data_IF_260654171522
#
_entry.id   IF_260654171522
#
_cell.length_a   1.000
_cell.length_b   1.000
_cell.length_c   1.000
_cell.angle_alpha   90.00
_cell.angle_beta   90.00
_cell.angle_gamma   90.00
#
_symmetry.space_group_name_H-M   'P 1'
#
loop_
_entity.id
_entity.type
_entity.pdbx_description
1 polymer ?
#
# COMPACT_ATOMS: atom_id res chain seq x y z
N UNK A 1 21.31 76.17 23.99
CA UNK A 1 19.99 75.67 25.43
C UNK A 1 19.17 76.50 25.28
N UNK A 2 18.19 75.85 25.60
CA UNK A 2 16.51 75.79 25.40
C UNK A 2 15.82 74.93 24.12
N UNK A 3 15.36 73.78 24.11
CA UNK A 3 13.91 73.42 24.01
C UNK A 3 12.77 74.37 23.68
N UNK A 4 11.83 73.52 22.80
CA UNK A 4 10.90 72.95 23.16
C UNK A 4 9.89 72.72 21.88
N UNK A 5 9.06 71.80 22.07
CA UNK A 5 7.72 70.88 21.39
C UNK A 5 6.66 72.07 21.29
N UNK A 6 6.27 72.02 20.06
CA UNK A 6 4.80 71.25 19.39
C UNK A 6 4.12 71.29 18.65
N UNK A 7 3.83 69.77 18.01
CA UNK A 7 2.94 69.67 16.52
C UNK A 7 2.04 68.55 17.25
N UNK A 8 0.41 68.80 17.02
CA UNK A 8 -0.38 68.10 17.68
C UNK A 8 -0.98 67.27 16.38
N UNK A 9 -1.26 66.23 16.87
CA UNK A 9 -2.24 65.09 15.40
C UNK A 9 -3.05 65.97 15.01
N UNK A 10 -3.44 65.38 13.77
CA UNK A 10 -4.41 64.78 13.09
C UNK A 10 -4.18 64.14 11.97
N UNK A 11 -4.97 63.01 12.15
CA UNK A 11 -5.00 61.73 11.15
C UNK A 11 -5.72 62.02 10.10
N UNK A 12 -5.35 61.28 8.60
CA UNK A 12 -5.99 60.75 7.49
C UNK A 12 -5.52 59.64 6.59
N UNK A 13 -6.23 58.79 6.73
CA UNK A 13 -5.90 56.98 6.40
C UNK A 13 -6.28 57.52 4.86
N UNK A 14 -5.10 56.82 4.07
CA UNK A 14 -4.98 56.34 2.83
C UNK A 14 -4.40 54.95 3.27
N UNK A 15 -5.35 54.20 2.32
CA UNK A 15 -5.06 53.03 2.11
C UNK A 15 -4.17 52.80 0.94
N UNK A 16 -2.93 51.93 0.72
CA UNK A 16 -1.78 51.36 0.09
C UNK A 16 -2.33 50.19 -0.29
N UNK A 17 -3.29 49.65 -1.29
CA UNK A 17 -2.46 48.25 -2.14
C UNK A 17 -1.77 48.10 -2.98
N UNK A 18 -0.60 47.56 -1.91
CA UNK A 18 -0.02 47.04 -3.14
C UNK A 18 0.28 45.99 -4.18
N UNK A 19 -0.04 45.77 -5.68
CA UNK A 19 0.16 44.94 -6.54
C UNK A 19 1.23 43.54 -6.30
N UNK A 20 0.51 42.68 -5.81
CA UNK A 20 2.07 41.48 -6.38
C UNK A 20 1.06 40.57 -7.42
N UNK A 21 2.48 41.28 -8.55
CA UNK A 21 1.79 39.95 -9.56
C UNK A 21 3.06 39.17 -9.61
N UNK A 22 2.07 38.14 -9.14
CA UNK A 22 3.78 36.47 -9.38
C UNK A 22 3.04 35.45 -9.13
N UNK A 23 2.57 34.39 -9.92
CA UNK A 23 2.19 33.01 -10.13
C UNK A 23 1.18 32.75 -10.69
N UNK A 24 1.37 32.71 -12.30
CA UNK A 24 -0.38 32.54 -13.20
C UNK A 24 0.61 31.25 -13.94
N UNK A 25 2.40 31.14 -14.31
CA UNK A 25 2.32 29.60 -14.96
C UNK A 25 2.36 28.53 -14.51
N UNK A 26 2.38 28.08 -13.23
CA UNK A 26 1.76 26.91 -12.77
C UNK A 26 0.59 26.56 -13.07
N UNK A 27 -0.53 27.29 -13.40
CA UNK A 27 -1.56 26.85 -13.10
C UNK A 27 -2.45 26.97 -14.42
N UNK A 28 -1.55 27.84 -15.48
CA UNK A 28 -2.04 27.77 -16.91
C UNK A 28 -1.44 26.45 -17.50
N UNK A 29 0.03 25.47 -17.01
CA UNK A 29 0.39 24.62 -17.28
C UNK A 29 -0.47 23.03 -16.83
N UNK A 30 -1.11 23.37 -15.61
CA UNK A 30 -1.73 22.59 -15.30
C UNK A 30 -3.07 21.98 -15.96
N UNK A 31 -3.73 23.32 -16.07
CA UNK A 31 -4.80 23.32 -17.27
C UNK A 31 -4.39 22.82 -18.66
N UNK A 32 -3.36 23.26 -18.84
CA UNK A 32 -3.25 22.80 -20.60
C UNK A 32 -3.01 21.31 -20.66
N UNK A 33 -2.08 20.60 -19.38
CA UNK A 33 -1.91 19.33 -19.52
C UNK A 33 -3.11 18.40 -19.38
N UNK A 34 -3.99 18.44 -18.35
CA UNK A 34 -5.43 18.49 -18.52
C UNK A 34 -6.75 18.63 -19.27
N UNK A 35 -6.50 19.58 -20.17
CA UNK A 35 -7.56 19.26 -21.71
C UNK A 35 -6.51 18.45 -22.67
N UNK A 36 -5.11 18.56 -22.22
CA UNK A 36 -4.72 17.92 -23.75
C UNK A 36 -5.24 16.28 -23.53
N UNK A 37 -4.99 15.45 -22.38
CA UNK A 37 -5.20 14.14 -22.03
C UNK A 37 -6.40 13.73 -22.50
N UNK A 38 -7.10 14.77 -22.28
CA UNK A 38 -8.93 14.05 -21.93
C UNK A 38 -9.13 13.53 -23.67
N UNK A 39 -8.77 14.54 -24.96
CA UNK A 39 -8.42 14.20 -26.20
C UNK A 39 -7.54 13.30 -26.46
N UNK A 40 -6.87 12.38 -25.71
CA UNK A 40 -5.92 11.18 -26.04
C UNK A 40 -7.40 10.19 -26.41
N UNK A 41 -6.52 9.20 -27.44
CA UNK A 41 -6.86 8.03 -27.64
C UNK A 41 -6.06 7.00 -26.90
N UNK A 42 -6.54 5.82 -26.42
CA UNK A 42 -6.09 4.35 -25.46
C UNK A 42 -4.44 4.05 -26.09
N UNK A 43 -4.19 4.57 -27.57
CA UNK A 43 -2.85 4.08 -28.07
C UNK A 43 -2.50 5.43 -28.21
N UNK A 44 -2.71 6.65 -27.59
CA UNK A 44 -1.68 8.01 -28.07
C UNK A 44 -0.93 8.08 -26.86
N UNK A 45 0.29 8.34 -27.08
CA UNK A 45 1.39 8.92 -26.50
C UNK A 45 2.02 7.09 -25.31
N UNK A 46 1.84 6.02 -25.85
CA UNK A 46 2.05 5.11 -25.55
C UNK A 46 3.01 4.35 -26.49
N UNK A 47 4.08 3.49 -26.37
CA UNK A 47 4.59 2.82 -27.31
C UNK A 47 4.55 1.09 -26.68
N UNK A 48 4.53 0.31 -27.75
CA UNK A 48 3.85 -1.20 -27.75
C UNK A 48 5.14 -2.36 -27.70
N UNK A 49 6.48 -0.83 -28.21
CA UNK A 49 7.51 -2.26 -28.11
C UNK A 49 8.74 -1.90 -26.47
N UNK A 50 8.86 -2.59 -26.56
CA UNK A 50 9.90 -2.65 -24.97
C UNK A 50 8.77 -2.40 -23.80
N UNK A 51 7.15 -2.69 -24.04
CA UNK A 51 6.51 -2.62 -22.58
C UNK A 51 6.65 -4.22 -21.50
N UNK A 52 6.50 -3.80 -20.78
CA UNK A 52 5.94 -5.03 -19.49
C UNK A 52 4.90 -5.97 -20.25
N UNK A 53 4.28 -6.00 -21.40
CA UNK A 53 3.86 -6.99 -22.66
C UNK A 53 4.45 -7.66 -23.28
N UNK A 54 4.71 -8.81 -23.86
CA UNK A 54 5.37 -9.36 -25.47
C UNK A 54 4.57 -8.14 -26.09
N UNK A 55 5.03 -7.96 -27.44
CA UNK A 55 4.20 -7.11 -28.50
C UNK A 55 3.08 -8.26 -28.89
N UNK A 56 3.52 -9.21 -28.97
CA UNK A 56 2.26 -10.14 -29.64
C UNK A 56 1.17 -10.57 -28.86
N UNK A 57 1.28 -9.56 -28.14
CA UNK A 57 0.63 -9.91 -26.95
C UNK A 57 -0.78 -9.39 -27.27
N UNK A 58 -0.42 -7.96 -27.64
CA UNK A 58 -1.14 -6.75 -27.59
C UNK A 58 -1.77 -6.84 -29.11
N UNK A 59 -2.83 -6.87 -29.36
CA UNK A 59 -4.07 -7.12 -30.23
C UNK A 59 -4.83 -6.31 -31.16
N UNK A 60 -3.91 -5.22 -31.68
CA UNK A 60 -4.58 -4.24 -32.34
C UNK A 60 -5.21 -4.57 -33.73
N UNK A 61 -6.11 -3.39 -33.73
CA UNK A 61 -6.61 -3.02 -34.71
C UNK A 61 -7.84 -5.11 -34.84
N UNK A 62 -7.73 -5.94 -33.52
CA UNK A 62 -8.71 -6.66 -33.67
C UNK A 62 -10.39 -6.62 -33.20
N UNK A 63 -10.10 -5.78 -32.16
CA UNK A 63 -11.55 -5.73 -31.52
C UNK A 63 -12.48 -4.11 -31.79
N UNK A 64 -13.36 -4.26 -32.49
CA UNK A 64 -14.44 -2.85 -32.29
C UNK A 64 -15.36 -2.30 -31.22
N UNK A 65 -15.66 -1.57 -30.98
CA UNK A 65 -16.55 -0.61 -30.52
C UNK A 65 -17.37 0.70 -30.82
N UNK A 66 -18.70 0.30 -31.64
CA UNK A 66 -19.31 1.29 -32.02
C UNK A 66 -18.75 1.74 -33.44
N UNK A 67 -18.27 1.02 -34.23
CA UNK A 67 -17.43 1.26 -35.54
C UNK A 67 -16.11 1.35 -35.44
N UNK A 68 -15.27 1.67 -34.43
CA UNK A 68 -14.17 1.91 -33.92
C UNK A 68 -13.20 0.89 -32.95
N UNK A 69 -12.01 1.12 -33.58
CA UNK A 69 -11.09 -0.23 -33.03
C UNK A 69 -10.94 0.46 -31.40
N UNK A 70 -10.54 -0.64 -30.49
CA UNK A 70 -10.93 -0.44 -29.10
C UNK A 70 -9.59 1.00 -28.87
N UNK A 71 -8.27 0.71 -29.04
CA UNK A 71 -7.25 1.22 -29.16
C UNK A 71 -7.05 2.77 -29.64
N UNK A 72 -8.10 2.93 -30.52
CA UNK A 72 -8.57 4.50 -31.26
C UNK A 72 -9.77 5.17 -30.08
N UNK A 73 -10.07 4.35 -28.94
CA UNK A 73 -10.87 4.91 -28.48
C UNK A 73 -10.56 6.22 -27.33
N UNK A 74 -11.56 7.24 -27.13
CA UNK A 74 -10.86 8.30 -26.41
C UNK A 74 -11.16 8.60 -25.16
N UNK A 75 -10.15 8.77 -24.45
CA UNK A 75 -10.14 8.41 -22.98
C UNK A 75 -11.01 9.39 -22.44
N UNK A 76 -11.78 10.57 -23.18
CA UNK A 76 -12.80 11.51 -22.28
C UNK A 76 -14.30 10.62 -22.55
N UNK A 77 -14.11 9.71 -23.33
CA UNK A 77 -15.33 8.91 -23.76
C UNK A 77 -16.07 7.87 -22.85
N UNK A 78 -14.39 7.20 -22.00
CA UNK A 78 -14.45 6.10 -21.23
C UNK A 78 -14.37 6.74 -19.85
N UNK A 79 -14.43 8.28 -19.57
CA UNK A 79 -14.55 8.82 -18.44
C UNK A 79 -15.75 9.05 -18.42
N UNK A 80 -17.06 9.13 -18.90
CA UNK A 80 -18.57 9.10 -19.47
C UNK A 80 -18.76 8.48 -18.94
N UNK A 81 -19.75 8.04 -17.85
CA UNK A 81 -20.47 7.01 -16.74
C UNK A 81 -21.15 6.28 -18.22
N UNK A 82 -22.12 6.96 -18.64
CA UNK A 82 -22.83 6.28 -20.15
C UNK A 82 -22.18 5.35 -20.67
N UNK A 83 -21.57 5.80 -21.58
CA UNK A 83 -20.73 5.23 -22.62
C UNK A 83 -19.59 4.05 -21.65
N UNK A 84 -18.96 4.48 -20.64
CA UNK A 84 -18.15 3.75 -20.00
C UNK A 84 -19.32 2.26 -19.59
N UNK A 85 -20.65 2.15 -19.11
CA UNK A 85 -21.50 1.46 -18.57
C UNK A 85 -21.55 0.39 -19.74
N UNK A 86 -22.00 1.21 -21.28
CA UNK A 86 -22.38 0.06 -22.47
C UNK A 86 -20.82 -0.15 -22.89
N UNK A 87 -20.04 0.31 -22.86
CA UNK A 87 -19.14 -0.20 -23.14
C UNK A 87 -18.72 -1.63 -22.26
N UNK A 88 -18.72 -1.38 -20.62
CA UNK A 88 -18.38 -2.96 -20.13
C UNK A 88 -19.63 -3.53 -20.84
N UNK A 89 -20.87 -3.76 -20.92
CA UNK A 89 -21.45 -4.61 -21.82
C UNK A 89 -21.00 -5.23 -23.23
N UNK A 90 -20.14 -4.17 -24.06
CA UNK A 90 -19.79 -4.57 -25.03
C UNK A 90 -18.46 -5.58 -24.77
N UNK A 91 -17.71 -5.17 -23.85
CA UNK A 91 -16.61 -6.18 -22.66
C UNK A 91 -16.66 -7.26 -22.20
N UNK A 92 -18.17 -7.43 -22.02
CA UNK A 92 -18.64 -9.03 -21.63
C UNK A 92 -19.74 -9.73 -22.96
N UNK A 93 -19.67 -9.06 -23.81
CA UNK A 93 -20.19 -9.99 -25.08
C UNK A 93 -19.44 -10.66 -25.79
N UNK A 94 -19.53 -12.18 -25.46
CA UNK A 94 -18.98 -13.17 -26.42
C UNK A 94 -19.74 -13.85 -27.46
N UNK A 95 -19.31 -13.12 -28.76
CA UNK A 95 -20.04 -13.85 -29.84
C UNK A 95 -19.25 -14.63 -30.53
N UNK A 96 -18.06 -14.86 -30.40
CA UNK A 96 -17.09 -15.71 -31.00
C UNK A 96 -16.17 -16.40 -29.90
N UNK A 97 -15.24 -17.15 -30.23
CA UNK A 97 -14.43 -17.94 -28.51
C UNK A 97 -13.49 -16.39 -28.49
N UNK A 98 -12.57 -16.23 -29.19
CA UNK A 98 -11.78 -14.86 -29.74
C UNK A 98 -12.32 -13.66 -28.72
N UNK A 99 -13.61 -13.51 -28.59
CA UNK A 99 -14.26 -12.35 -27.98
C UNK A 99 -14.22 -12.18 -26.28
N UNK A 100 -13.32 -13.21 -25.72
CA UNK A 100 -13.01 -13.44 -24.68
C UNK A 100 -11.92 -12.69 -24.15
N UNK A 101 -11.29 -11.57 -25.24
CA UNK A 101 -10.09 -10.98 -24.81
C UNK A 101 -9.93 -9.78 -25.36
N UNK A 102 -11.56 -9.24 -25.59
CA UNK A 102 -11.60 -7.66 -25.27
C UNK A 102 -11.13 -6.83 -24.24
N UNK A 103 -11.06 -7.26 -22.85
CA UNK A 103 -11.08 -6.67 -21.66
C UNK A 103 -9.62 -6.80 -21.56
N UNK A 104 -9.00 -7.91 -22.25
CA UNK A 104 -7.69 -7.89 -21.90
C UNK A 104 -6.91 -7.10 -22.37
N UNK A 105 -7.15 -7.07 -24.13
CA UNK A 105 -6.53 -5.16 -25.01
C UNK A 105 -6.56 -3.63 -23.99
N UNK A 106 -7.86 -3.78 -23.61
CA UNK A 106 -8.40 -2.47 -22.99
C UNK A 106 -7.23 -2.39 -21.82
N UNK A 107 -7.27 -3.63 -20.98
CA UNK A 107 -6.55 -3.47 -19.58
C UNK A 107 -5.11 -3.25 -20.17
N UNK A 108 -4.54 -4.23 -20.72
CA UNK A 108 -3.33 -3.57 -21.61
C UNK A 108 -2.70 -2.35 -21.94
N UNK A 109 -3.20 -1.84 -22.46
CA UNK A 109 -3.13 -0.18 -23.08
C UNK A 109 -3.38 0.70 -21.73
N UNK A 110 -4.83 0.30 -20.73
CA UNK A 110 -4.49 1.21 -19.82
C UNK A 110 -3.34 1.00 -18.55
N UNK A 111 -2.82 0.25 -18.29
CA UNK A 111 -1.74 -0.53 -17.96
C UNK A 111 -0.55 0.08 -18.54
N UNK A 112 -0.40 -0.04 -19.53
CA UNK A 112 0.84 1.09 -19.83
C UNK A 112 0.84 2.13 -20.08
N UNK A 113 -0.15 2.74 -20.08
CA UNK A 113 -0.51 4.54 -19.74
C UNK A 113 -0.32 4.68 -18.58
N UNK A 114 -0.83 4.05 -17.41
CA UNK A 114 -0.23 3.82 -15.88
C UNK A 114 1.55 4.36 -15.87
N UNK A 115 1.80 3.29 -16.64
CA UNK A 115 3.53 2.65 -16.01
C UNK A 115 4.06 4.11 -17.52
N UNK A 116 3.98 4.12 -18.78
CA UNK A 116 4.45 5.34 -19.14
C UNK A 116 4.26 6.63 -18.94
N UNK A 117 3.34 6.85 -18.52
CA UNK A 117 3.11 8.64 -18.61
C UNK A 117 2.17 8.82 -16.94
N UNK A 118 1.69 7.92 -16.75
CA UNK A 118 1.23 8.12 -15.01
C UNK A 118 0.44 8.67 -14.79
N UNK A 119 -1.13 8.10 -16.34
CA UNK A 119 -1.80 8.30 -16.69
C UNK A 119 -2.95 8.26 -15.46
N UNK A 120 -3.45 9.10 -15.27
CA UNK A 120 -4.32 9.25 -13.77
C UNK A 120 -5.58 8.78 -14.10
N UNK A 121 -6.24 9.08 -15.39
CA UNK A 121 -7.70 8.52 -16.39
C UNK A 121 -7.39 7.35 -16.17
N UNK A 122 -6.48 6.88 -16.55
CA UNK A 122 -5.93 5.53 -16.99
C UNK A 122 -6.15 4.60 -15.69
N UNK A 123 -5.83 5.15 -14.63
CA UNK A 123 -5.97 4.29 -13.07
C UNK A 123 -7.78 4.19 -12.93
N UNK A 124 -8.15 5.11 -13.33
CA UNK A 124 -9.05 5.59 -12.83
C UNK A 124 -10.64 4.36 -13.72
N UNK A 125 -9.93 4.44 -15.33
CA UNK A 125 -11.11 3.55 -16.17
C UNK A 125 -10.54 2.29 -15.76
N UNK A 126 -9.12 2.14 -15.94
CA UNK A 126 -9.37 0.53 -15.15
C UNK A 126 -9.87 0.08 -14.42
N UNK A 127 -9.51 1.19 -12.55
CA UNK A 127 -10.56 0.81 -11.84
C UNK A 127 -12.45 0.40 -11.88
N UNK A 128 -12.38 1.32 -12.59
CA UNK A 128 -14.10 1.18 -13.15
C UNK A 128 -14.53 -0.16 -13.66
N UNK A 129 -13.48 -0.44 -14.73
CA UNK A 129 -13.67 -1.72 -15.35
C UNK A 129 -13.62 -2.74 -14.66
N UNK A 130 -12.49 -2.80 -13.61
CA UNK A 130 -12.45 -3.92 -12.39
C UNK A 130 -13.19 -4.11 -11.36
N UNK A 131 -14.52 -3.39 -11.52
CA UNK A 131 -15.80 -3.55 -10.73
C UNK A 131 -16.65 -4.23 -11.21
N UNK A 132 -16.89 -4.71 -12.64
CA UNK A 132 -17.87 -5.90 -13.16
C UNK A 132 -16.67 -7.48 -13.09
N UNK A 133 -16.96 -8.51 -12.57
CA UNK A 133 -16.17 -9.10 -12.65
C UNK A 133 -15.95 -10.01 -13.95
N UNK A 134 -16.70 -10.15 -14.88
CA UNK A 134 -16.43 -10.95 -15.88
C UNK A 134 -15.43 -10.36 -16.98
N UNK A 135 -15.82 -8.75 -16.92
CA UNK A 135 -14.74 -7.90 -17.35
C UNK A 135 -13.18 -8.00 -16.35
N UNK A 136 -13.15 -7.81 -15.35
CA UNK A 136 -12.15 -8.18 -14.07
C UNK A 136 -10.97 -9.45 -14.61
N UNK A 137 -12.03 -10.27 -14.41
CA UNK A 137 -11.18 -11.75 -14.81
C UNK A 137 -10.34 -12.27 -16.09
N UNK A 138 -11.29 -11.72 -17.14
CA UNK A 138 -10.49 -11.45 -18.54
C UNK A 138 -9.96 -10.37 -18.63
N UNK A 139 -9.61 -9.77 -17.84
CA UNK A 139 -8.82 -8.29 -18.23
C UNK A 139 -7.57 -8.18 -17.12
N UNK A 140 -7.97 -6.68 -16.28
CA UNK A 140 -6.75 -6.64 -14.82
C UNK A 140 -6.87 -7.93 -14.13
N UNK A 141 -7.41 -8.80 -13.96
CA UNK A 141 -7.03 -10.04 -12.92
C UNK A 141 -5.67 -10.85 -13.41
N UNK A 142 -5.93 -10.91 -14.82
CA UNK A 142 -4.80 -11.70 -15.68
C UNK A 142 -3.23 -11.06 -15.64
N UNK A 143 -3.08 -9.75 -14.92
CA UNK A 143 -2.12 -8.88 -14.94
C UNK A 143 -1.80 -8.49 -13.38
N UNK A 144 -2.50 -9.33 -12.11
CA UNK A 144 -2.38 -8.94 -11.14
C UNK A 144 -0.59 -8.94 -11.12
N UNK A 145 -0.22 -9.83 -11.30
CA UNK A 145 1.61 -9.74 -10.66
C UNK A 145 2.43 -8.34 -11.30
N UNK A 146 2.11 -7.90 -12.79
CA UNK A 146 2.81 -6.83 -13.44
C UNK A 146 1.98 -5.66 -12.84
N UNK A 147 0.74 -5.40 -11.89
CA UNK A 147 0.22 -4.32 -11.67
C UNK A 147 0.89 -4.29 -10.16
N UNK A 148 1.15 -5.58 -9.28
CA UNK A 148 2.10 -5.44 -7.91
C UNK A 148 3.63 -4.78 -8.11
N UNK A 149 4.57 -5.70 -9.37
CA UNK A 149 5.20 -5.06 -9.39
C UNK A 149 5.34 -2.92 -9.72
N UNK A 150 4.58 -2.91 -10.05
CA UNK A 150 4.21 -1.24 -10.52
C UNK A 150 3.59 -0.22 -9.01
N UNK A 151 3.14 -1.31 -8.66
CA UNK A 151 2.59 -0.79 -7.37
C UNK A 151 3.80 -0.41 -6.38
N UNK A 152 4.98 -1.53 -6.13
CA UNK A 152 6.22 -1.49 -5.25
C UNK A 152 6.74 -0.38 -5.91
N UNK A 153 6.95 -0.21 -7.31
CA UNK A 153 7.93 0.81 -7.83
C UNK A 153 7.53 2.32 -7.45
N UNK A 154 5.97 2.29 -7.60
CA UNK A 154 5.19 3.65 -7.20
C UNK A 154 4.38 3.38 -6.35
N UNK A 155 4.66 3.30 -5.16
CA UNK A 155 3.19 3.40 -4.05
C UNK A 155 2.20 4.67 -3.95
N UNK A 156 3.91 5.91 -4.34
CA UNK A 156 3.08 6.75 -4.12
C UNK A 156 1.62 7.37 -5.24
N UNK A 157 1.85 6.69 -6.29
CA UNK A 157 1.02 6.77 -7.56
C UNK A 157 -0.35 6.59 -6.96
N UNK A 158 -0.49 5.10 -6.43
CA UNK A 158 -1.40 4.43 -6.51
C UNK A 158 -2.17 5.07 -4.81
N UNK A 159 -1.49 5.32 -3.84
CA UNK A 159 -1.99 6.10 -2.93
C UNK A 159 -3.20 7.37 -3.22
N UNK A 160 -2.05 8.08 -3.86
CA UNK A 160 -2.65 9.47 -4.58
C UNK A 160 -4.21 9.13 -5.58
N UNK A 161 -4.23 8.45 -6.19
CA UNK A 161 -4.93 8.09 -7.19
C UNK A 161 -6.37 7.58 -6.86
N UNK A 162 -6.16 6.31 -5.89
CA UNK A 162 -6.74 5.87 -4.70
C UNK A 162 -7.69 6.20 -4.28
N UNK A 163 -7.13 7.65 -3.48
CA UNK A 163 -7.50 8.80 -2.54
C UNK A 163 -8.27 9.34 -3.32
N UNK A 164 -7.88 9.91 -4.47
CA UNK A 164 -8.83 10.84 -5.58
C UNK A 164 -10.24 10.47 -5.71
N UNK A 165 -9.95 9.35 -6.19
CA UNK A 165 -10.95 8.59 -6.60
C UNK A 165 -12.32 7.62 -5.66
N UNK A 166 -11.39 7.59 -4.32
CA UNK A 166 -12.39 6.77 -3.55
C UNK A 166 -12.25 5.12 -3.76
N UNK A 167 -11.18 4.72 -4.63
CA UNK A 167 -11.70 3.28 -4.90
C UNK A 167 -10.28 2.16 -4.35
N UNK A 168 -10.71 1.15 -4.69
CA UNK A 168 -9.63 0.38 -3.57
C UNK A 168 -9.70 -0.75 -4.86
N UNK A 169 -10.50 -0.98 -5.92
CA UNK A 169 -10.47 -2.20 -6.82
C UNK A 169 -9.03 -2.95 -7.10
N UNK A 170 -7.99 -1.79 -7.70
CA UNK A 170 -7.03 -2.41 -8.38
C UNK A 170 -6.24 -2.87 -7.43
N UNK A 171 -6.26 -2.43 -6.17
CA UNK A 171 -5.64 -3.20 -4.71
C UNK A 171 -5.96 -4.61 -4.16
N UNK A 172 -7.11 -4.80 -4.14
CA UNK A 172 -7.88 -5.91 -4.45
C UNK A 172 -6.96 -7.11 -5.37
N UNK A 173 -6.30 -6.58 -6.49
CA UNK A 173 -5.80 -7.20 -7.56
C UNK A 173 -4.36 -7.35 -7.08
N UNK A 174 -3.75 -6.53 -6.46
CA UNK A 174 -2.14 -6.50 -6.28
C UNK A 174 -2.25 -6.84 -4.91
N UNK A 175 -3.11 -7.13 -4.00
CA UNK A 175 -2.47 -7.52 -2.64
C UNK A 175 -2.32 -8.85 -2.66
N UNK A 176 -3.45 -9.98 -3.15
CA UNK A 176 -3.11 -11.79 -3.38
C UNK A 176 -1.79 -11.83 -3.79
N UNK A 177 -1.15 -10.97 -4.79
CA UNK A 177 -0.41 -11.41 -5.39
C UNK A 177 0.99 -10.59 -4.03
N UNK A 178 0.87 -9.87 -3.54
CA UNK A 178 2.15 -9.60 -2.65
C UNK A 178 3.31 -10.45 -1.92
N UNK A 179 2.42 -12.08 -1.42
CA UNK A 179 3.23 -13.03 -1.02
C UNK A 179 4.46 -13.82 -1.91
N UNK A 180 4.47 -13.42 -3.48
CA UNK A 180 5.16 -13.53 -4.28
C UNK A 180 6.34 -12.65 -4.12
N UNK A 181 6.45 -11.56 -3.86
CA UNK A 181 7.46 -10.52 -3.55
C UNK A 181 7.91 -10.08 -2.25
N UNK A 182 7.04 -10.70 -1.39
CA UNK A 182 6.67 -10.12 0.18
C UNK A 182 7.36 -11.23 1.10
N UNK A 183 8.90 -11.01 1.87
CA UNK A 183 9.32 -11.38 2.96
C UNK A 183 8.58 -11.93 4.04
N UNK A 184 7.67 -12.50 4.29
CA UNK A 184 6.87 -12.86 5.63
C UNK A 184 8.20 -13.29 6.45
N UNK A 185 7.88 -12.93 7.90
CA UNK A 185 8.60 -12.92 8.67
C UNK A 185 8.67 -14.34 9.09
N UNK A 186 7.94 -15.23 9.19
CA UNK A 186 7.99 -17.12 9.35
C UNK A 186 8.69 -17.79 8.21
N UNK A 187 8.53 -16.96 7.32
CA UNK A 187 9.76 -17.85 6.48
C UNK A 187 11.12 -18.00 6.63
N UNK A 188 11.33 -16.93 7.01
CA UNK A 188 13.01 -17.67 7.86
C UNK A 188 13.30 -18.78 8.46
N UNK A 189 12.20 -18.40 9.57
CA UNK A 189 12.08 -19.90 10.93
C UNK A 189 11.81 -21.01 10.24
N UNK A 190 10.93 -21.24 8.88
CA UNK A 190 10.16 -22.26 8.15
C UNK A 190 11.36 -22.90 7.22
N UNK A 191 12.63 -21.93 6.81
CA UNK A 191 13.42 -22.40 5.81
C UNK A 191 14.67 -22.70 6.53
N UNK A 192 14.71 -22.74 8.22
CA UNK A 192 15.91 -22.39 8.73
C UNK A 192 16.74 -21.96 8.77
N UNK A 193 16.79 -21.01 8.20
CA UNK A 193 17.20 -19.09 8.48
C UNK A 193 17.38 -18.88 9.16
N UNK A 194 18.83 -18.34 9.79
CA UNK A 194 19.17 -17.43 10.73
C UNK A 194 19.44 -15.93 10.41
N UNK A 195 19.12 -15.19 10.73
CA UNK A 195 18.81 -13.92 10.46
C UNK A 195 18.79 -12.88 11.43
N UNK A 196 19.20 -11.58 12.05
CA UNK A 196 19.38 -10.87 12.63
C UNK A 196 18.23 -9.68 12.20
N UNK A 197 16.74 -9.92 12.45
CA UNK A 197 15.41 -9.27 12.20
C UNK A 197 15.16 -8.01 13.10
N UNK A 198 14.88 -6.90 12.34
CA UNK A 198 14.82 -5.59 13.06
C UNK A 198 13.29 -5.39 13.27
N UNK A 199 12.71 -4.59 13.63
CA UNK A 199 11.37 -4.18 14.03
C UNK A 199 11.45 -3.22 12.89
N UNK A 200 9.96 -2.89 11.96
CA UNK A 200 9.74 -2.55 10.84
C UNK A 200 10.61 -2.74 9.64
N UNK A 201 11.58 -3.68 9.59
CA UNK A 201 12.00 -4.44 8.10
C UNK A 201 10.91 -4.89 6.92
N UNK A 202 10.96 -4.51 6.00
CA UNK A 202 9.89 -5.69 4.72
C UNK A 202 10.97 -5.72 3.83
N UNK A 203 11.19 -7.31 3.66
CA UNK A 203 11.93 -7.80 2.54
C UNK A 203 11.09 -8.47 1.47
N UNK A 204 12.20 -8.25 0.42
CA UNK A 204 11.65 -8.64 -1.10
C UNK A 204 12.60 -9.49 -0.89
N UNK A 205 11.81 -10.84 -1.83
CA UNK A 205 12.55 -12.11 -2.46
C UNK A 205 13.46 -11.85 -3.17
N UNK A 206 14.95 -12.48 -2.91
CA UNK A 206 15.80 -11.56 -4.10
C UNK A 206 15.71 -12.29 -5.60
N UNK A 207 15.23 -13.65 -5.48
CA UNK A 207 14.53 -13.46 -7.18
C UNK A 207 13.94 -12.74 -7.82
N UNK A 208 13.12 -12.18 -7.63
CA UNK A 208 12.33 -10.91 -7.90
C UNK A 208 12.81 -9.85 -8.15
N UNK A 209 13.82 -9.42 -7.57
CA UNK A 209 14.77 -7.96 -7.74
C UNK A 209 14.99 -7.92 -9.34
N UNK A 210 15.42 -9.31 -9.78
CA UNK A 210 15.96 -8.96 -11.52
C UNK A 210 14.58 -8.43 -12.44
N UNK A 211 13.43 -8.94 -11.73
CA UNK A 211 12.01 -8.69 -12.69
C UNK A 211 11.62 -6.95 -12.75
N UNK A 212 12.45 -5.99 -11.72
CA UNK A 212 11.47 -4.72 -11.70
C UNK A 212 12.72 -3.50 -12.82
N UNK A 213 12.13 -3.03 -12.66
CA UNK A 213 12.53 -1.89 -14.09
C UNK A 213 14.53 -1.58 -13.45
N UNK A 214 15.22 -0.86 -14.48
CA UNK A 214 16.39 -0.79 -14.03
C UNK A 214 16.66 0.58 -13.19
N UNK A 215 15.51 1.52 -13.30
CA UNK A 215 15.27 2.67 -12.36
C UNK A 215 14.95 2.17 -10.71
N UNK A 216 14.55 1.34 -11.21
CA UNK A 216 14.06 1.02 -9.06
C UNK A 216 14.93 0.08 -9.21
N UNK A 217 15.54 -1.06 -9.58
CA UNK A 217 17.22 -1.61 -8.85
C UNK A 217 18.31 -0.60 -8.22
N UNK A 218 18.47 0.26 -9.38
CA UNK A 218 19.18 1.56 -8.50
C UNK A 218 18.99 2.03 -7.53
N UNK A 219 17.68 2.32 -7.66
CA UNK A 219 16.63 2.93 -6.53
C UNK A 219 17.11 2.00 -4.97
N UNK A 220 16.62 0.76 -4.95
CA UNK A 220 16.34 0.17 -4.02
C UNK A 220 18.10 -0.61 -3.95
N UNK A 221 19.39 -0.68 -4.54
CA UNK A 221 20.76 -0.98 -4.22
C UNK A 221 21.11 0.02 -3.56
N UNK A 222 20.54 1.18 -3.01
CA UNK A 222 21.32 1.66 -1.74
C UNK A 222 20.49 1.67 -0.43
N UNK A 223 19.67 0.75 -0.37
CA UNK A 223 18.94 -0.21 0.88
C UNK A 223 19.95 -0.97 1.63
N UNK A 224 19.45 -1.15 2.64
CA UNK A 224 19.94 -2.07 3.85
C UNK A 224 19.44 -3.32 3.34
N UNK A 225 21.06 -4.10 3.39
CA UNK A 225 20.80 -5.58 3.40
C UNK A 225 21.04 -6.08 4.61
N UNK A 226 20.03 -7.47 4.74
CA UNK A 226 20.40 -8.27 5.83
C UNK A 226 20.88 -9.63 5.57
N UNK A 227 21.95 -10.16 5.78
CA UNK A 227 22.27 -11.34 5.42
C UNK A 227 21.76 -13.20 5.66
N UNK A 228 21.33 -13.61 5.59
CA UNK A 228 20.70 -15.03 5.93
C UNK A 228 21.16 -15.97 5.69
N UNK A 229 21.79 -16.85 7.36
CA UNK A 229 22.35 -18.15 6.96
C UNK A 229 21.66 -19.12 7.02
N UNK A 230 20.63 -19.94 5.43
CA UNK A 230 20.22 -21.07 5.60
C UNK A 230 20.70 -22.29 5.78
N UNK A 231 20.46 -23.51 6.92
CA UNK A 231 20.67 -24.88 6.78
C UNK A 231 19.91 -25.20 5.81
N UNK A 232 20.57 -26.65 5.70
CA UNK A 232 19.76 -27.55 4.19
C UNK A 232 18.17 -27.22 4.53
N UNK A 233 17.37 -27.49 3.76
CA UNK A 233 16.23 -27.16 3.44
C UNK A 233 15.44 -27.68 1.84
N UNK A 234 13.99 -27.53 2.10
CA UNK A 234 13.39 -27.34 0.35
C UNK A 234 14.10 -26.31 0.11
N UNK A 235 13.82 -24.70 0.76
CA UNK A 235 14.33 -23.62 -0.60
C UNK A 235 15.65 -23.68 -0.57
N UNK A 236 16.48 -24.47 0.31
CA UNK A 236 18.04 -23.99 -0.39
C UNK A 236 18.23 -25.60 -1.23
N UNK A 237 17.43 -26.52 -1.54
CA UNK A 237 17.47 -27.55 -2.19
C UNK A 237 18.62 -28.53 -1.41
N UNK A 238 18.61 -28.62 0.10
CA UNK A 238 19.40 -29.10 0.92
C UNK A 238 20.55 -28.99 0.66
N UNK A 239 21.20 -27.90 0.48
CA UNK A 239 22.60 -27.47 0.54
C UNK A 239 22.45 -25.88 1.53
N UNK A 240 23.34 -25.79 2.11
CA UNK A 240 23.95 -24.33 2.79
C UNK A 240 23.85 -23.20 2.20
N UNK A 241 23.59 -22.16 2.50
CA UNK A 241 23.20 -21.10 1.60
C UNK A 241 23.20 -19.58 2.47
N UNK A 242 24.14 -18.63 2.07
CA UNK A 242 24.12 -17.60 2.25
C UNK A 242 23.29 -16.69 1.34
N UNK A 243 22.33 -15.68 1.89
CA UNK A 243 21.36 -15.21 0.80
C UNK A 243 21.07 -13.42 1.58
N UNK A 244 21.55 -12.42 0.64
CA UNK A 244 21.04 -11.40 1.40
C UNK A 244 19.41 -10.90 1.11
N UNK A 245 18.77 -10.52 1.69
CA UNK A 245 18.07 -9.80 1.46
C UNK A 245 17.97 -8.31 1.95
N UNK A 246 17.48 -7.75 0.62
CA UNK A 246 17.27 -5.99 0.85
C UNK A 246 15.85 -5.92 1.31
N UNK A 247 15.86 -4.70 2.76
CA UNK A 247 15.15 -4.21 3.48
C UNK A 247 14.65 -3.13 2.58
N UNK A 248 12.84 -3.18 2.06
CA UNK A 248 12.47 -2.16 0.76
C UNK A 248 11.13 -1.55 1.90
N UNK A 249 11.62 -1.32 3.64
CA UNK A 249 10.76 -0.92 4.23
C UNK A 249 10.77 0.94 3.75
N UNK A 250 11.79 1.72 3.35
CA UNK A 250 11.56 2.59 2.93
C UNK A 250 10.72 3.13 2.08
N UNK A 251 10.59 2.35 1.16
CA UNK A 251 9.41 2.11 -0.13
C UNK A 251 8.01 3.13 0.23
N UNK A 252 8.06 2.22 1.77
CA UNK A 252 6.53 3.16 2.87
C UNK A 252 6.71 3.68 3.78
N UNK A 253 7.88 4.12 3.82
CA UNK A 253 8.41 4.98 5.42
C UNK A 253 8.02 6.53 4.95
N UNK A 254 8.58 6.98 6.22
CA UNK A 254 9.01 8.50 6.50
C UNK A 254 8.69 9.39 5.04
N UNK A 255 9.91 9.12 4.18
CA UNK A 255 10.11 9.76 2.72
C UNK A 255 8.91 9.35 1.64
N UNK A 256 7.99 8.35 2.03
CA UNK A 256 6.35 8.61 1.10
C UNK A 256 5.66 9.77 1.64
N UNK A 257 5.68 9.04 3.41
CA UNK A 257 4.62 9.64 4.26
C UNK A 257 4.49 11.49 4.23
N UNK A 258 5.75 12.10 3.82
CA UNK A 258 5.80 13.77 3.72
C UNK A 258 5.39 13.99 2.57
N UNK A 259 5.00 13.05 1.45
CA UNK A 259 4.89 13.67 0.54
C UNK A 259 3.09 13.43 0.09
N UNK A 260 2.97 13.20 1.11
CA UNK A 260 1.04 13.02 1.35
C UNK A 260 0.09 14.34 2.21
N UNK A 261 -1.35 14.44 1.00
CA UNK A 261 -1.93 15.27 2.18
C UNK A 261 -2.55 13.91 3.59
N UNK A 262 -3.25 14.98 3.70
CA UNK A 262 -4.25 14.02 5.31
C UNK A 262 -5.06 12.84 4.42
N UNK A 263 -5.74 13.66 3.51
CA UNK A 263 -6.92 12.78 2.89
C UNK A 263 -6.23 11.08 2.40
N UNK A 264 -4.76 11.40 1.61
CA UNK A 264 -3.84 9.96 1.16
C UNK A 264 -3.06 9.58 2.32
N UNK A 265 -2.94 10.35 3.45
CA UNK A 265 -2.74 9.31 4.49
C UNK A 265 -3.57 8.50 5.20
N UNK A 266 -5.20 9.31 5.07
CA UNK A 266 -5.85 8.44 5.66
C UNK A 266 -6.26 7.26 4.80
N UNK A 267 -6.45 7.35 3.15
CA UNK A 267 -6.54 6.23 2.66
C UNK A 267 -5.17 5.02 2.15
N UNK A 268 -4.19 5.70 3.05
CA UNK A 268 -3.10 4.85 3.20
C UNK A 268 -3.27 4.02 3.85
N UNK A 269 -3.25 4.23 5.28
CA UNK A 269 -3.49 3.78 6.66
C UNK A 269 -4.65 2.52 6.53
N UNK A 270 -5.88 3.23 5.97
CA UNK A 270 -7.44 2.40 5.98
C UNK A 270 -7.03 1.34 4.79
N UNK A 271 -6.01 1.18 3.70
CA UNK A 271 -6.51 0.13 2.52
C UNK A 271 -5.23 -0.51 2.25
N UNK A 272 -3.81 0.24 3.00
CA UNK A 272 -2.66 0.00 2.54
C UNK A 272 -1.52 -1.06 3.51
N UNK A 273 -1.83 0.19 4.97
CA UNK A 273 -1.12 -0.56 6.24
C UNK A 273 -1.07 -1.58 6.42
N UNK A 274 -2.28 -1.99 6.51
CA UNK A 274 -3.09 -2.72 7.26
C UNK A 274 -2.79 -4.09 6.71
N UNK A 275 -2.12 -4.22 5.30
CA UNK A 275 -2.00 -5.84 4.27
C UNK A 275 -0.48 -5.42 4.51
N UNK A 276 0.53 -4.48 4.57
CA UNK A 276 1.50 -3.95 4.67
C UNK A 276 2.32 -4.85 5.67
N UNK A 277 1.04 -4.80 7.10
CA UNK A 277 1.99 -4.87 8.47
C UNK A 277 2.10 -6.46 8.51
N UNK A 278 1.40 -7.20 7.74
CA UNK A 278 1.11 -8.83 7.61
C UNK A 278 2.82 -9.17 7.27
N UNK A 279 3.48 -8.57 6.71
CA UNK A 279 4.53 -8.70 5.93
C UNK A 279 5.68 -7.90 6.62
N UNK A 280 5.36 -6.78 7.09
CA UNK A 280 6.47 -5.66 7.99
C UNK A 280 7.06 -6.99 9.35
N UNK A 281 8.45 -7.02 9.90
CA UNK A 281 9.01 -7.54 10.77
C UNK A 281 8.56 -7.05 12.11
N UNK A 282 7.96 -7.62 12.91
CA UNK A 282 8.25 -7.33 14.40
C UNK A 282 8.91 -8.33 15.24
N UNK A 283 10.14 -7.49 15.19
CA UNK A 283 11.33 -7.70 15.99
C UNK A 283 10.63 -7.13 17.34
N UNK A 284 9.43 -7.71 17.66
CA UNK A 284 9.41 -8.22 19.58
C UNK A 284 10.67 -9.68 19.57
N UNK A 285 12.05 -9.18 19.91
CA UNK A 285 12.11 -9.86 21.10
C UNK A 285 11.30 -10.17 22.18
N UNK A 286 10.55 -11.13 22.02
CA UNK A 286 9.24 -11.24 23.13
C UNK A 286 9.35 -10.62 23.75
N UNK A 287 8.43 -9.83 24.40
CA UNK A 287 8.23 -9.31 25.44
C UNK A 287 7.86 -10.18 26.33
N UNK A 288 8.90 -10.91 27.36
CA UNK A 288 9.38 -12.06 27.34
C UNK A 288 7.97 -12.80 27.96
N UNK A 289 7.57 -13.83 26.77
CA UNK A 289 6.83 -14.68 27.05
C UNK A 289 7.02 -15.39 27.94
N UNK A 290 7.15 -15.19 29.28
CA UNK A 290 7.38 -15.37 30.37
C UNK A 290 6.07 -16.32 31.00
N UNK A 291 5.93 -17.72 31.00
CA UNK A 291 4.42 -18.21 31.67
C UNK A 291 4.94 -17.88 33.28
N UNK A 292 3.47 -17.11 33.51
CA UNK A 292 3.57 -17.45 35.08
C UNK A 292 2.36 -17.75 35.86
N UNK A 293 2.25 -17.85 36.89
CA UNK A 293 1.20 -18.03 37.74
C UNK A 293 0.66 -17.25 38.46
N UNK A 294 -0.80 -17.12 38.98
CA UNK A 294 -1.87 -16.30 39.57
C UNK A 294 -1.38 -16.79 41.08
N UNK A 295 -1.07 -16.10 41.62
CA UNK A 295 -1.23 -16.10 43.54
C UNK A 295 -2.19 -14.80 44.03
N UNK A 296 -2.96 -14.86 44.08
CA UNK A 296 -4.56 -14.18 45.11
C UNK A 296 -4.29 -15.06 46.12
N UNK A 297 -4.34 -14.52 47.77
CA UNK A 297 -5.00 -14.93 48.90
C UNK A 297 -6.60 -15.21 48.76
N UNK A 298 -7.17 -14.26 48.16
CA UNK A 298 -8.85 -14.38 47.77
C UNK A 298 -9.19 -15.76 46.98
N UNK A 299 -8.26 -16.38 46.63
CA UNK A 299 -8.86 -17.95 45.42
C UNK A 299 -8.52 -17.26 44.25
N UNK A 300 -8.52 -15.35 43.88
CA UNK A 300 -8.25 -15.42 42.28
C UNK A 300 -8.39 -13.96 42.37
N UNK A 301 -7.76 -13.22 40.61
CA UNK A 301 -7.73 -12.52 40.48
C UNK A 301 -8.88 -11.83 39.76
N UNK A 302 -9.04 -10.44 39.70
CA UNK A 302 -9.33 -9.79 38.26
C UNK A 302 -8.70 -9.40 36.60
N UNK A 303 -9.05 -10.14 35.92
CA UNK A 303 -8.36 -9.88 34.21
C UNK A 303 -9.41 -8.30 33.94
N UNK A 304 -8.38 -7.06 34.12
CA UNK A 304 -8.62 -5.98 33.90
C UNK A 304 -8.69 -5.45 32.63
N UNK A 305 -9.87 -4.84 31.65
CA UNK A 305 -10.06 -3.97 30.54
C UNK A 305 -8.42 -2.81 30.07
N UNK A 306 -9.01 -2.29 31.29
CA UNK A 306 -7.41 -1.02 31.76
C UNK A 306 -6.45 -1.22 32.95
N UNK A 307 -5.03 -0.55 33.00
CA UNK A 307 -4.77 -0.25 34.27
C UNK A 307 -4.72 0.45 35.38
N UNK A 308 -6.11 -0.22 35.91
CA UNK A 308 -6.57 0.24 37.05
C UNK A 308 -7.95 -0.47 37.86
N UNK A 309 -7.35 -0.22 39.16
CA UNK A 309 -8.79 -1.45 39.95
C UNK A 309 -10.21 -0.47 39.91
N UNK A 310 -10.31 0.24 39.42
CA UNK A 310 -12.08 0.75 38.58
C UNK A 310 -12.00 0.39 37.29
N UNK A 311 -11.10 -0.33 36.54
CA UNK A 311 -11.38 -0.55 35.47
C UNK A 311 -13.12 -2.13 35.03
N UNK A 312 -13.44 -2.02 34.26
CA UNK A 312 -14.34 -3.05 33.72
C UNK A 312 -13.17 -4.82 34.07
N UNK A 313 -14.36 -5.15 34.50
CA UNK A 313 -13.16 -6.52 34.79
C UNK A 313 -13.85 -7.70 33.21
N UNK A 314 -12.98 -8.09 32.81
CA UNK A 314 -13.28 -8.81 32.03
C UNK A 314 -13.39 -10.87 31.84
N UNK A 315 -12.59 -11.03 33.25
CA UNK A 315 -12.69 -12.16 33.47
C UNK A 315 -12.24 -12.56 34.90
N UNK A 316 -12.75 -13.60 35.75
CA UNK A 316 -11.77 -13.78 36.79
C UNK A 316 -10.75 -15.04 36.87
N UNK A 317 -9.73 -14.75 36.89
CA UNK A 317 -8.86 -15.89 36.89
C UNK A 317 -8.27 -16.41 38.12
N UNK A 318 -8.58 -18.06 38.47
CA UNK A 318 -7.69 -18.61 39.92
C UNK A 318 -6.69 -18.60 39.77
N UNK A 319 -6.43 -18.48 41.50
CA UNK A 319 -5.33 -18.70 42.16
C UNK A 319 -4.52 -20.16 41.63
N UNK A 320 -2.99 -20.13 41.19
CA UNK A 320 -2.75 -21.41 40.70
C UNK A 320 -2.93 -21.54 38.96
N UNK A 321 -3.94 -20.54 38.14
CA UNK A 321 -3.90 -20.35 37.06
C UNK A 321 -2.72 -20.25 36.17
N UNK A 322 -2.12 -21.10 35.01
CA UNK A 322 -1.07 -20.18 34.43
C UNK A 322 -1.62 -19.44 33.50
N UNK A 323 -0.79 -18.01 33.08
CA UNK A 323 -1.17 -16.86 32.45
C UNK A 323 0.33 -16.71 31.78
N UNK A 324 -0.26 -15.96 30.31
CA UNK A 324 1.09 -15.61 29.55
C UNK A 324 1.16 -13.89 29.47
N UNK A 325 2.54 -13.99 30.28
CA UNK A 325 2.72 -12.35 30.17
C UNK A 325 2.86 -11.60 28.81
N UNK A 326 2.47 -10.86 28.28
CA UNK A 326 2.70 -10.13 27.05
C UNK A 326 3.33 -8.42 27.76
N UNK A 327 3.09 -7.84 28.11
CA UNK A 327 3.74 -6.62 28.79
C UNK A 327 4.14 -6.42 30.28
N UNK A 328 4.68 -6.31 30.85
CA UNK A 328 5.21 -6.42 32.02
C UNK A 328 5.64 -4.92 32.65
N UNK A 329 5.67 -3.94 31.63
CA UNK A 329 5.65 -2.36 32.04
C UNK A 329 5.24 -1.77 32.82
N UNK A 330 5.71 -1.45 34.23
CA UNK A 330 5.01 -0.85 35.30
C UNK A 330 4.50 -1.75 36.55
N UNK A 331 2.85 -1.44 37.14
CA UNK A 331 2.91 -1.73 38.03
C UNK A 331 1.19 -2.51 37.68
N UNK A 332 0.40 -2.82 36.36
CA UNK A 332 -0.02 -3.96 35.61
C UNK A 332 0.28 -4.20 34.75
N UNK A 333 0.36 -5.52 34.07
CA UNK A 333 0.76 -6.60 33.31
C UNK A 333 -0.22 -6.40 32.38
N UNK A 334 -0.01 -6.65 31.24
CA UNK A 334 -1.19 -7.05 29.79
C UNK A 334 -0.51 -8.57 30.03
N UNK A 335 -1.56 -9.44 30.67
CA UNK A 335 -1.27 -10.82 30.38
C UNK A 335 -2.65 -11.61 29.40
N UNK A 336 -2.09 -12.70 28.71
CA UNK A 336 -3.33 -13.55 28.11
C UNK A 336 -3.46 -14.96 29.10
N UNK A 337 -5.15 -15.17 29.49
CA UNK A 337 -5.34 -15.98 30.39
C UNK A 337 -5.28 -17.69 29.24
N UNK A 338 -5.61 -18.84 29.52
CA UNK A 338 -5.75 -19.94 28.81
C UNK A 338 -6.77 -19.71 27.83
N UNK A 339 -8.03 -18.89 28.36
CA UNK A 339 -8.76 -18.57 27.79
C UNK A 339 -9.08 -18.05 26.30
N UNK A 340 -7.51 -17.57 26.21
CA UNK A 340 -7.48 -16.35 25.22
C UNK A 340 -7.87 -15.18 24.96
N UNK A 341 -7.83 -15.02 26.53
CA UNK A 341 -8.63 -13.50 26.91
C UNK A 341 -7.59 -12.28 27.19
N UNK A 342 -6.72 -11.41 26.97
CA UNK A 342 -6.07 -10.46 27.07
C UNK A 342 -6.73 -9.02 27.91
N UNK A 343 -5.85 -8.98 29.06
CA UNK A 343 -6.07 -8.15 29.41
C UNK A 343 -5.30 -7.94 30.88
N UNK A 344 -5.42 -6.26 31.80
CA UNK A 344 -4.43 -6.23 33.03
C UNK A 344 -4.53 -7.08 33.79
N UNK A 345 -3.73 -7.02 34.77
CA UNK A 345 -3.38 -7.95 36.46
C UNK A 345 -2.42 -7.12 37.05
N UNK A 346 -2.47 -6.79 38.27
CA UNK A 346 -1.48 -5.94 39.02
C UNK A 346 -0.56 -6.94 39.12
N UNK A 347 0.77 -6.77 39.22
CA UNK A 347 2.08 -7.34 39.46
C UNK A 347 2.11 -8.32 40.99
N UNK A 348 1.57 -7.47 41.62
CA UNK A 348 1.59 -7.94 42.93
C UNK A 348 0.70 -9.50 42.89
N UNK A 349 -0.17 -9.98 41.85
CA UNK A 349 -1.05 -11.15 41.90
C UNK A 349 -0.46 -11.97 41.02
N UNK A 350 1.15 -11.75 40.16
CA UNK A 350 1.77 -12.93 39.28
C UNK A 350 3.28 -12.98 39.58
N UNK A 351 3.00 -14.30 40.29
CA UNK A 351 4.55 -14.72 40.44
C UNK A 351 4.68 -15.57 38.79
N UNK A 352 6.23 -15.37 38.52
CA UNK A 352 6.84 -15.47 38.03
C UNK A 352 7.74 -16.89 37.76
N UNK A 353 8.28 -17.71 37.15
CA UNK A 353 8.42 -19.07 37.09
C UNK A 353 10.14 -19.15 37.45
#
# INVERSE_FOLDING_TARGET
>A
MLNRLLSIFFLSFLFVTYSCQKNNKKQDNLMNNTQVINETRLIDGITIDNTIFQKNDIDLKKYQYNNQYIEDIEIKDLLDKNYRTEFIKFLKETKIEDDEFKSTLVSQLLIIRMIQLSDVNAFYILSELSKDNDVAYNGVELYGEKLTKFFIENPLFFIQQGAKYHETTLLNTIFPQLDEFFVKQSFFKDNLGDIDLKNGQLFLFPDKEKEFSESFKRKISKFSTEECIFSPSLYTAWQNKTINFIDISPLFGEELLIKLNVFEKNYFNQNIQNTLKGYIINSEKTASQSSAIIIDPDGYTNLRKDKNTSSEVLQNVKSGEHIEVLDNAGDWFLVKTKEGKEGYIHKSRIKSK
#
